data_IF_971764196200
#
_entry.id   IF_971764196200
#
_cell.length_a   1.000
_cell.length_b   1.000
_cell.length_c   1.000
_cell.angle_alpha   90.00
_cell.angle_beta   90.00
_cell.angle_gamma   90.00
#
_symmetry.space_group_name_H-M   'P 1'
#
loop_
_entity.id
_entity.type
_entity.pdbx_description
1 polymer ?
#
# COMPACT_ATOMS: atom_id res chain seq x y z
N UNK A 1 -48.20 -28.94 7.95
CA UNK A 1 -48.94 -28.81 9.38
C UNK A 1 -49.10 -27.38 9.76
N UNK A 2 -49.78 -26.43 10.18
CA UNK A 2 -49.94 -25.46 11.04
C UNK A 2 -50.51 -26.45 12.24
N UNK A 3 -50.45 -25.88 13.50
CA UNK A 3 -50.47 -24.29 14.05
C UNK A 3 -49.54 -24.16 15.02
N UNK A 4 -49.34 -22.94 16.20
CA UNK A 4 -50.00 -22.05 16.26
C UNK A 4 -49.15 -20.69 16.02
N UNK A 5 -49.82 -19.46 16.05
CA UNK A 5 -49.25 -18.19 16.37
C UNK A 5 -50.75 -17.66 17.38
N UNK A 6 -50.36 -17.38 18.71
CA UNK A 6 -51.65 -16.75 19.48
C UNK A 6 -51.43 -15.18 19.43
N UNK A 7 -52.62 -15.15 18.78
CA UNK A 7 -52.49 -12.97 18.50
C UNK A 7 -53.26 -12.45 19.76
N UNK A 8 -53.07 -12.19 20.61
CA UNK A 8 -54.28 -11.13 21.60
C UNK A 8 -53.85 -9.76 22.29
N UNK A 9 -54.19 -8.82 21.72
CA UNK A 9 -53.80 -7.44 21.81
C UNK A 9 -53.62 -6.70 20.38
N UNK A 10 -55.00 -5.44 20.36
CA UNK A 10 -55.32 -4.98 18.89
C UNK A 10 -53.98 -3.73 19.28
N UNK A 11 -52.90 -3.22 19.17
CA UNK A 11 -52.13 -2.51 19.38
C UNK A 11 -51.99 -1.55 17.91
N UNK A 12 -52.64 -0.40 17.36
CA UNK A 12 -52.31 0.23 16.75
C UNK A 12 -50.75 0.24 16.15
N UNK A 13 -50.64 -0.23 15.24
CA UNK A 13 -48.64 -0.60 14.73
C UNK A 13 -48.67 1.15 13.67
N UNK A 14 -48.02 1.81 14.50
CA UNK A 14 -47.39 2.80 13.96
C UNK A 14 -46.38 2.27 13.05
N UNK A 15 -46.24 2.87 11.33
CA UNK A 15 -45.38 2.43 10.63
C UNK A 15 -44.25 3.17 11.07
N UNK A 16 -43.47 2.02 11.96
CA UNK A 16 -41.78 2.41 11.88
C UNK A 16 -41.05 2.65 10.43
N UNK A 17 -41.39 3.90 10.03
CA UNK A 17 -40.46 4.23 8.67
C UNK A 17 -39.16 4.32 9.49
N UNK A 18 -38.43 3.14 9.17
CA UNK A 18 -36.92 3.16 9.71
C UNK A 18 -36.26 3.70 8.23
N UNK A 19 -35.96 5.16 8.74
CA UNK A 19 -35.16 6.10 7.82
C UNK A 19 -33.77 5.55 7.54
N UNK A 20 -33.59 4.97 6.64
CA UNK A 20 -32.18 3.98 6.28
C UNK A 20 -31.05 5.41 6.08
N UNK A 21 -30.66 5.17 7.87
CA UNK A 21 -29.55 6.33 8.03
C UNK A 21 -28.31 6.19 6.88
N UNK A 22 -28.54 6.75 5.56
CA UNK A 22 -27.63 6.69 4.79
C UNK A 22 -26.38 7.18 5.51
N UNK A 23 -25.00 6.43 6.15
CA UNK A 23 -24.12 7.02 5.60
C UNK A 23 -23.33 8.08 4.51
N UNK A 24 -23.09 8.59 5.04
CA UNK A 24 -22.09 9.69 4.08
C UNK A 24 -20.90 9.04 3.01
N UNK A 25 -20.44 8.92 1.87
CA UNK A 25 -19.44 7.99 1.09
C UNK A 25 -18.35 8.30 2.18
N UNK A 26 -17.48 7.36 2.60
CA UNK A 26 -15.85 8.00 3.25
C UNK A 26 -14.98 7.30 1.80
N UNK A 27 -13.91 9.30 1.79
CA UNK A 27 -12.91 8.92 1.15
C UNK A 27 -11.81 9.20 1.85
N UNK A 28 -10.77 8.27 1.37
CA UNK A 28 -9.22 7.67 2.09
C UNK A 28 -8.63 8.75 1.32
N UNK A 29 -7.57 9.67 1.81
CA UNK A 29 -6.70 10.50 1.26
C UNK A 29 -5.24 10.47 1.37
N UNK A 30 -4.43 10.45 0.65
CA UNK A 30 -3.14 10.12 1.51
C UNK A 30 -2.35 11.75 2.12
N UNK A 31 -1.74 11.42 2.74
CA UNK A 31 -1.24 12.58 3.56
C UNK A 31 0.46 13.09 2.58
N UNK A 32 0.31 14.61 2.46
CA UNK A 32 1.00 15.21 1.31
C UNK A 32 0.64 14.93 -0.32
N UNK A 33 -0.24 14.09 -0.37
CA UNK A 33 -1.08 13.75 -1.80
C UNK A 33 -1.93 14.77 -2.20
N UNK A 34 -2.46 14.49 -3.64
CA UNK A 34 -3.57 14.75 -3.96
C UNK A 34 -4.38 13.77 -4.20
N UNK A 35 -5.88 14.37 -4.03
CA UNK A 35 -7.42 13.19 -3.66
C UNK A 35 -8.43 14.03 -4.39
N UNK A 36 -9.66 13.53 -4.61
CA UNK A 36 -10.60 13.78 -5.28
C UNK A 36 -12.08 13.21 -4.28
N UNK A 37 -12.61 14.68 -4.08
CA UNK A 37 -13.74 14.48 -3.62
C UNK A 37 -15.08 14.29 -4.39
N UNK A 38 -15.78 13.13 -4.58
CA UNK A 38 -16.31 13.45 -5.63
C UNK A 38 -17.69 13.70 -4.90
N UNK A 39 -18.61 14.50 -6.36
CA UNK A 39 -19.55 15.21 -6.24
C UNK A 39 -20.25 14.86 -7.97
N UNK A 40 -21.70 14.62 -7.85
CA UNK A 40 -22.27 14.60 -9.41
C UNK A 40 -23.39 15.81 -8.72
N UNK A 41 -23.39 16.60 -10.09
CA UNK A 41 -24.19 17.82 -10.05
C UNK A 41 -25.09 17.27 -11.43
N UNK A 42 -26.25 18.03 -11.52
CA UNK A 42 -26.85 17.57 -12.39
C UNK A 42 -26.43 18.66 -14.10
N UNK A 43 -26.52 17.91 -14.89
CA UNK A 43 -25.72 18.61 -16.51
C UNK A 43 -26.58 20.16 -16.46
N UNK A 44 -26.04 21.20 -16.42
CA UNK A 44 -26.40 22.72 -16.99
C UNK A 44 -25.54 23.60 -17.51
N UNK A 45 -25.59 24.19 -17.94
CA UNK A 45 -24.63 25.50 -18.61
C UNK A 45 -24.44 26.44 -17.35
N UNK A 46 -25.37 26.79 -16.92
CA UNK A 46 -25.42 27.12 -15.34
C UNK A 46 -25.32 26.29 -14.57
N UNK A 47 -24.27 26.15 -13.84
CA UNK A 47 -24.28 25.43 -12.54
C UNK A 47 -23.42 26.27 -11.32
N UNK A 48 -23.91 26.21 -10.50
CA UNK A 48 -23.57 26.55 -9.02
C UNK A 48 -23.12 25.67 -8.20
N UNK A 49 -21.62 25.72 -7.40
CA UNK A 49 -21.18 24.94 -6.93
C UNK A 49 -20.35 25.65 -5.58
N UNK A 50 -20.97 24.76 -4.40
CA UNK A 50 -20.21 25.44 -3.18
C UNK A 50 -19.17 23.52 -2.27
N UNK A 51 -18.47 24.06 -2.10
CA UNK A 51 -17.27 23.20 -1.60
C UNK A 51 -17.43 23.76 -0.15
N UNK A 52 -17.73 22.95 1.06
CA UNK A 52 -17.37 23.58 2.62
C UNK A 52 -17.22 22.14 3.32
N UNK A 53 -15.97 22.47 4.74
CA UNK A 53 -15.54 22.05 5.25
C UNK A 53 -16.42 22.52 6.79
N UNK A 54 -16.80 20.84 7.46
CA UNK A 54 -17.75 20.94 8.64
C UNK A 54 -17.44 20.97 9.78
N UNK A 55 -16.02 20.27 9.86
CA UNK A 55 -15.94 19.68 10.92
C UNK A 55 -15.68 20.38 12.14
N UNK A 56 -14.71 21.82 12.10
CA UNK A 56 -14.51 23.04 12.61
C UNK A 56 -15.09 24.05 12.25
N UNK A 57 -16.79 24.34 12.42
CA UNK A 57 -17.03 25.14 11.42
C UNK A 57 -17.50 25.17 10.16
N UNK A 58 -18.27 25.78 9.18
CA UNK A 58 -18.33 25.77 7.82
C UNK A 58 -17.45 26.86 7.29
N UNK A 59 -16.68 26.42 6.64
CA UNK A 59 -15.13 26.83 5.94
C UNK A 59 -15.58 26.13 4.57
N UNK A 60 -15.60 27.85 4.01
CA UNK A 60 -15.70 27.66 2.28
C UNK A 60 -14.18 26.94 2.01
N UNK A 61 -14.47 26.09 0.89
CA UNK A 61 -13.20 25.06 0.62
C UNK A 61 -12.83 25.22 -0.93
N UNK A 62 -13.91 25.91 -1.76
CA UNK A 62 -14.35 25.98 -2.73
C UNK A 62 -15.28 26.50 -3.08
N UNK A 63 -15.54 27.41 -4.35
CA UNK A 63 -16.74 27.70 -5.29
C UNK A 63 -16.81 28.31 -6.41
N UNK A 64 -17.80 27.84 -7.33
CA UNK A 64 -17.87 28.34 -8.47
C UNK A 64 -19.33 28.62 -9.24
N UNK A 65 -19.16 29.99 -9.67
CA UNK A 65 -20.73 30.54 -10.68
C UNK A 65 -19.80 31.67 -11.97
N UNK A 66 -21.17 31.67 -12.59
CA UNK A 66 -21.14 32.58 -13.69
C UNK A 66 -19.24 32.15 -14.54
N UNK A 67 -19.51 30.87 -14.58
CA UNK A 67 -18.57 29.64 -15.21
C UNK A 67 -16.66 30.03 -15.06
N UNK A 68 -16.98 30.26 -13.50
CA UNK A 68 -15.20 30.99 -13.16
C UNK A 68 -15.59 30.13 -11.59
N UNK A 69 -14.19 30.07 -11.61
CA UNK A 69 -14.03 29.46 -9.84
C UNK A 69 -13.61 30.97 -8.82
N UNK A 70 -14.49 31.63 -7.85
CA UNK A 70 -15.10 31.74 -6.99
C UNK A 70 -14.04 31.82 -5.73
N UNK A 71 -12.85 32.33 -5.91
CA UNK A 71 -12.32 31.89 -4.76
C UNK A 71 -11.48 33.39 -3.81
N UNK A 72 -12.48 34.32 -3.99
CA UNK A 72 -12.44 35.82 -3.25
C UNK A 72 -12.30 35.52 -1.59
N UNK A 73 -13.09 34.60 -1.35
CA UNK A 73 -14.57 34.05 -0.06
C UNK A 73 -13.68 32.57 0.80
N UNK A 74 -12.51 32.12 -0.14
CA UNK A 74 -12.08 30.79 -0.16
C UNK A 74 -11.35 30.69 1.58
N UNK A 75 -11.58 29.89 2.32
CA UNK A 75 -10.86 29.93 3.65
C UNK A 75 -9.27 29.54 3.48
N UNK A 76 -8.54 30.34 4.35
CA UNK A 76 -6.92 30.21 3.80
C UNK A 76 -5.91 29.11 4.18
N UNK A 77 -6.73 28.13 5.04
CA UNK A 77 -6.37 26.97 4.48
C UNK A 77 -6.28 25.80 3.30
N UNK A 78 -7.52 26.63 2.64
CA UNK A 78 -7.52 25.67 1.30
C UNK A 78 -6.65 26.43 0.01
N UNK A 79 -6.68 27.71 0.40
CA UNK A 79 -5.90 28.76 -0.65
C UNK A 79 -5.10 28.02 -1.42
N UNK A 80 -5.01 28.02 -3.11
CA UNK A 80 -3.91 27.44 -3.93
C UNK A 80 -4.08 26.02 -3.86
N UNK A 81 -4.66 25.31 -2.75
CA UNK A 81 -4.69 23.83 -2.90
C UNK A 81 -5.66 23.50 -3.27
N UNK A 82 -7.25 23.77 -4.14
CA UNK A 82 -8.18 23.24 -4.22
C UNK A 82 -8.67 23.65 -5.91
N UNK A 83 -9.40 22.90 -7.34
CA UNK A 83 -10.08 23.15 -7.88
C UNK A 83 -10.78 22.14 -8.43
N UNK A 84 -11.78 22.37 -9.28
CA UNK A 84 -12.49 21.65 -9.70
C UNK A 84 -11.99 20.99 -11.21
N UNK A 85 -12.68 20.46 -11.63
CA UNK A 85 -12.95 19.63 -13.10
C UNK A 85 -13.29 20.39 -14.44
N UNK A 86 -13.25 21.35 -14.45
CA UNK A 86 -14.19 22.74 -15.20
C UNK A 86 -14.73 22.08 -16.38
N UNK A 87 -14.03 21.72 -16.84
CA UNK A 87 -14.23 20.96 -18.66
C UNK A 87 -15.29 19.72 -18.49
N UNK A 88 -15.49 18.91 -17.21
CA UNK A 88 -16.80 17.65 -17.21
C UNK A 88 -17.55 18.23 -16.41
N UNK A 89 -17.40 19.96 -15.77
CA UNK A 89 -18.76 20.54 -14.67
C UNK A 89 -20.34 20.00 -15.72
N UNK A 90 -20.24 20.80 -16.47
CA UNK A 90 -21.65 20.77 -17.84
C UNK A 90 -21.63 19.13 -17.93
N UNK A 91 -20.91 17.76 -17.75
CA UNK A 91 -21.53 16.85 -18.00
C UNK A 91 -21.65 16.23 -16.70
N UNK A 92 -21.78 16.49 -15.49
CA UNK A 92 -22.24 16.63 -13.99
C UNK A 92 -20.85 16.02 -13.41
N UNK A 93 -19.99 16.47 -13.69
CA UNK A 93 -19.12 16.22 -12.69
C UNK A 93 -18.26 17.52 -11.62
N UNK A 94 -19.20 17.77 -10.64
CA UNK A 94 -18.28 18.98 -9.62
C UNK A 94 -17.63 18.45 -8.46
N UNK A 95 -16.68 17.18 -9.31
CA UNK A 95 -15.75 16.90 -7.78
C UNK A 95 -14.59 17.95 -7.36
N UNK A 96 -14.39 17.85 -6.19
CA UNK A 96 -13.41 18.68 -5.89
C UNK A 96 -11.95 17.89 -5.82
N UNK A 97 -10.75 18.47 -6.87
CA UNK A 97 -9.47 17.72 -6.56
C UNK A 97 -8.67 19.05 -5.17
N UNK A 98 -8.15 18.17 -4.04
CA UNK A 98 -7.66 18.88 -3.39
C UNK A 98 -6.66 18.28 -3.12
N UNK A 99 -5.20 19.55 -3.11
CA UNK A 99 -3.89 19.09 -3.29
C UNK A 99 -3.32 18.57 -1.91
N UNK A 100 -1.91 18.39 -1.81
CA UNK A 100 -0.84 18.36 -0.63
C UNK A 100 -1.88 18.46 0.58
N UNK A 101 -2.73 17.05 0.76
CA UNK A 101 -3.37 16.65 1.62
C UNK A 101 -2.64 17.25 3.55
N UNK A 102 -3.42 17.38 4.02
CA UNK A 102 -2.79 17.38 5.56
C UNK A 102 -3.72 16.99 6.68
N UNK A 103 -3.71 16.63 7.69
CA UNK A 103 -4.47 15.82 8.71
C UNK A 103 -5.67 16.78 9.52
N UNK A 104 -5.25 18.04 9.21
CA UNK A 104 -6.21 19.36 9.17
C UNK A 104 -7.66 19.42 8.42
N UNK A 105 -7.27 18.66 7.03
CA UNK A 105 -8.41 18.43 6.00
C UNK A 105 -9.26 17.01 6.59
N UNK A 106 -8.99 16.56 7.76
CA UNK A 106 -9.86 15.15 7.63
C UNK A 106 -11.24 15.84 8.17
N UNK A 107 -12.51 15.00 7.88
CA UNK A 107 -13.35 16.29 8.37
C UNK A 107 -14.58 15.31 7.48
N UNK A 108 -15.61 15.80 7.77
CA UNK A 108 -16.97 16.02 6.68
C UNK A 108 -17.10 16.91 5.59
N UNK A 109 -17.29 16.77 5.14
CA UNK A 109 -17.52 18.20 3.92
C UNK A 109 -19.08 17.82 3.18
N UNK A 110 -19.19 19.00 2.81
CA UNK A 110 -20.83 19.34 1.71
C UNK A 110 -20.46 19.56 0.54
N UNK A 111 -21.11 19.20 -0.37
CA UNK A 111 -21.09 19.70 -1.95
C UNK A 111 -22.18 20.27 -1.97
N UNK A 112 -22.59 21.32 -2.16
CA UNK A 112 -23.77 22.08 -2.96
C UNK A 112 -23.62 22.20 -4.13
N UNK A 113 -24.70 21.69 -4.82
CA UNK A 113 -24.86 21.97 -6.13
C UNK A 113 -26.21 22.53 -6.45
N UNK A 114 -26.20 23.89 -7.30
CA UNK A 114 -27.57 23.98 -8.15
C UNK A 114 -27.77 24.65 -9.78
N UNK A 115 -28.60 24.35 -10.19
CA UNK A 115 -29.06 24.04 -11.83
C UNK A 115 -30.54 25.07 -11.82
N UNK A 116 -30.98 24.95 -12.64
CA UNK A 116 -32.29 25.17 -13.50
C UNK A 116 -33.26 23.91 -13.24
N UNK A 117 -32.61 22.38 -13.09
CA UNK A 117 -33.44 21.53 -12.23
C UNK A 117 -33.72 21.39 -10.70
N UNK A 118 -33.07 22.61 -10.03
CA UNK A 118 -32.91 22.59 -8.25
C UNK A 118 -31.30 22.29 -8.06
N UNK A 119 -31.70 22.65 -6.62
CA UNK A 119 -30.62 22.22 -5.80
C UNK A 119 -30.44 20.77 -5.11
N UNK A 120 -29.15 20.73 -5.35
CA UNK A 120 -28.69 19.15 -4.34
C UNK A 120 -27.80 19.25 -3.05
N UNK A 121 -27.55 19.24 -1.81
CA UNK A 121 -26.25 18.71 -1.02
C UNK A 121 -25.96 17.84 -0.91
N UNK A 122 -24.93 16.77 -1.02
CA UNK A 122 -24.27 15.65 -0.38
C UNK A 122 -23.55 15.77 0.19
N UNK A 123 -22.97 14.80 0.60
CA UNK A 123 -21.91 14.97 2.33
C UNK A 123 -21.06 13.84 1.68
N UNK A 124 -19.75 13.75 2.29
CA UNK A 124 -18.50 13.55 2.14
C UNK A 124 -17.89 12.94 3.41
N UNK A 125 -17.33 11.97 3.94
CA UNK A 125 -16.62 11.73 5.07
C UNK A 125 -15.18 11.37 4.71
N UNK A 126 -14.30 12.55 4.31
CA UNK A 126 -12.94 12.61 4.50
C UNK A 126 -11.74 11.55 5.83
N UNK A 127 -11.20 11.06 5.37
CA UNK A 127 -10.66 10.06 6.07
C UNK A 127 -8.85 10.14 5.39
N UNK A 128 -7.84 10.34 6.52
CA UNK A 128 -6.33 10.73 6.01
C UNK A 128 -5.55 9.48 6.54
N UNK A 129 -5.08 9.19 5.74
CA UNK A 129 -3.57 7.84 6.02
C UNK A 129 -2.60 8.36 5.43
N UNK A 130 -1.02 8.47 6.34
CA UNK A 130 -0.09 8.27 5.65
C UNK A 130 0.80 6.65 5.81
N UNK A 131 1.57 7.15 4.53
CA UNK A 131 2.31 5.95 4.24
C UNK A 131 3.59 5.01 4.99
N UNK A 132 2.64 4.50 5.76
CA UNK A 132 3.49 3.17 6.89
C UNK A 132 5.39 3.17 6.36
N UNK A 133 6.42 3.40 6.96
CA UNK A 133 8.01 2.97 6.42
C UNK A 133 8.53 2.29 7.34
N UNK A 134 8.54 1.19 7.77
CA UNK A 134 9.14 0.50 8.72
C UNK A 134 10.69 0.25 8.45
N UNK A 135 11.56 0.78 9.53
CA UNK A 135 12.98 0.53 9.45
C UNK A 135 13.49 -0.06 10.32
N UNK A 136 14.51 -1.20 10.54
CA UNK A 136 14.63 -2.10 11.16
C UNK A 136 16.03 -2.26 10.82
N UNK A 137 17.00 -2.47 12.07
CA UNK A 137 18.15 -1.80 12.49
C UNK A 137 18.79 -2.98 13.48
N UNK A 138 19.93 -3.10 13.69
CA UNK A 138 21.32 -4.59 14.39
C UNK A 138 21.78 -2.97 15.47
N UNK A 139 21.71 -2.73 16.36
CA UNK A 139 22.81 -1.82 16.71
C UNK A 139 23.16 -2.51 18.21
N UNK A 140 25.04 -3.14 17.94
CA UNK A 140 24.97 -3.86 19.03
C UNK A 140 24.15 -5.32 18.52
N UNK A 141 23.36 -5.91 20.01
CA UNK A 141 22.61 -6.97 20.08
C UNK A 141 21.42 -6.80 19.96
N UNK A 142 21.10 -5.61 19.87
CA UNK A 142 19.73 -4.81 20.11
C UNK A 142 19.01 -4.36 18.73
N UNK A 143 17.82 -5.45 18.29
CA UNK A 143 17.44 -4.83 16.88
C UNK A 143 16.60 -3.36 17.66
N UNK A 144 16.35 -2.63 16.54
CA UNK A 144 15.37 -1.13 17.10
C UNK A 144 14.22 -1.37 15.45
N UNK A 145 13.16 -1.65 15.87
CA UNK A 145 12.10 -1.27 15.20
C UNK A 145 11.33 0.20 14.91
N UNK A 146 11.70 1.17 13.93
CA UNK A 146 10.81 2.17 14.03
C UNK A 146 9.90 2.99 12.56
N UNK A 147 8.93 3.76 12.56
CA UNK A 147 8.50 4.06 11.51
C UNK A 147 7.73 5.48 11.73
N UNK A 148 7.86 6.52 11.32
CA UNK A 148 8.02 7.88 11.43
C UNK A 148 6.66 8.35 10.27
N UNK A 149 6.53 9.24 11.09
CA UNK A 149 5.73 10.08 10.15
C UNK A 149 4.15 9.66 9.96
N UNK A 150 3.43 8.99 10.86
CA UNK A 150 2.23 8.00 10.52
C UNK A 150 1.25 8.94 11.22
N UNK A 151 -0.01 8.62 10.27
CA UNK A 151 -1.20 9.01 10.28
C UNK A 151 -2.63 7.81 9.93
N UNK A 152 -3.47 7.57 10.95
CA UNK A 152 -4.07 7.58 12.23
C UNK A 152 -3.18 6.98 13.71
N UNK A 153 -2.97 7.03 14.88
CA UNK A 153 -1.97 6.70 15.77
C UNK A 153 -2.04 4.40 15.60
N UNK A 154 -0.34 4.79 14.95
CA UNK A 154 -0.51 3.17 14.86
C UNK A 154 0.02 2.58 15.84
N UNK A 155 -0.44 0.91 16.01
CA UNK A 155 0.57 0.16 16.59
C UNK A 155 1.77 -0.81 15.90
N UNK A 156 2.33 -1.54 17.50
CA UNK A 156 3.62 -2.01 16.22
C UNK A 156 3.90 -3.26 17.51
N UNK A 157 3.82 -4.91 16.37
CA UNK A 157 3.52 -6.01 17.15
C UNK A 157 5.07 -6.52 16.94
N UNK A 158 5.65 -7.54 17.19
CA UNK A 158 6.80 -8.18 16.98
C UNK A 158 6.14 -9.67 16.41
N UNK A 159 6.77 -10.73 15.68
CA UNK A 159 6.61 -12.01 15.31
C UNK A 159 8.26 -12.64 15.30
N UNK A 160 8.78 -13.91 15.73
CA UNK A 160 9.67 -14.29 15.73
C UNK A 160 9.32 -15.70 14.68
N UNK A 161 10.29 -16.34 14.00
CA UNK A 161 10.14 -17.43 13.36
C UNK A 161 11.48 -17.93 13.42
N UNK A 162 11.66 -19.22 13.90
CA UNK A 162 10.73 -20.45 14.81
C UNK A 162 9.62 -19.57 15.99
N UNK A 163 8.78 -19.71 16.51
CA UNK A 163 8.37 -19.26 17.28
C UNK A 163 8.90 -19.54 18.16
N UNK A 164 8.83 -18.43 19.19
CA UNK A 164 10.01 -18.66 20.59
C UNK A 164 8.86 -18.65 21.73
N UNK A 165 8.94 -19.89 22.86
CA UNK A 165 7.89 -19.93 23.71
C UNK A 165 7.77 -18.92 24.99
N UNK A 166 8.74 -18.19 24.69
CA UNK A 166 8.45 -16.81 25.90
C UNK A 166 8.24 -15.49 25.21
N UNK A 167 6.94 -15.09 25.94
CA UNK A 167 6.58 -13.82 25.56
C UNK A 167 7.57 -12.54 25.40
N UNK A 168 6.83 -11.80 23.83
CA UNK A 168 7.74 -10.75 23.63
C UNK A 168 7.63 -9.35 24.08
N UNK A 169 8.35 -9.79 25.66
CA UNK A 169 8.27 -8.52 26.30
C UNK A 169 8.49 -7.15 25.89
N UNK A 170 8.47 -6.26 24.50
CA UNK A 170 8.96 -4.91 24.36
C UNK A 170 8.10 -3.83 24.25
N UNK A 171 8.29 -3.03 25.53
CA UNK A 171 7.81 -1.52 25.44
C UNK A 171 7.67 -0.90 23.83
N UNK A 172 6.97 -0.29 23.68
CA UNK A 172 6.64 0.44 22.00
C UNK A 172 6.28 1.61 22.93
N UNK A 173 7.44 2.93 22.43
CA UNK A 173 7.35 4.76 22.62
C UNK A 173 6.60 4.95 21.60
N UNK A 174 5.85 5.55 21.84
CA UNK A 174 4.66 6.49 20.22
C UNK A 174 4.80 7.78 21.03
N UNK A 175 5.33 8.58 19.70
CA UNK A 175 5.42 9.96 20.08
C UNK A 175 4.58 10.96 18.65
N UNK A 176 3.63 12.05 19.40
CA UNK A 176 2.74 12.41 18.50
C UNK A 176 3.94 14.35 18.11
N UNK A 177 4.26 14.24 16.70
CA UNK A 177 4.72 15.63 16.17
C UNK A 177 3.57 16.46 16.43
N UNK A 178 4.14 18.06 15.77
CA UNK A 178 3.33 19.41 16.08
C UNK A 178 2.58 19.23 14.89
N UNK A 179 2.69 18.40 13.82
CA UNK A 179 2.30 18.30 12.40
C UNK A 179 1.16 17.27 13.03
N UNK A 180 0.77 16.78 14.55
CA UNK A 180 -0.54 15.44 14.30
C UNK A 180 -0.02 14.09 13.68
N UNK A 181 1.13 14.05 13.17
CA UNK A 181 2.10 12.68 12.82
C UNK A 181 2.29 11.90 13.91
N UNK A 182 2.34 10.57 13.93
CA UNK A 182 2.79 9.64 14.94
C UNK A 182 4.51 9.16 14.76
N UNK A 183 5.32 9.17 15.48
CA UNK A 183 6.43 8.53 15.10
C UNK A 183 6.31 7.30 16.46
N UNK A 184 6.56 6.40 16.22
CA UNK A 184 6.44 4.61 16.80
C UNK A 184 7.72 3.95 16.38
N UNK A 185 8.31 3.43 17.96
CA UNK A 185 9.80 2.56 18.19
C UNK A 185 9.86 1.64 18.38
N UNK A 186 10.30 0.56 18.72
CA UNK A 186 10.44 -0.54 19.61
C UNK A 186 11.78 -1.51 19.70
N UNK A 187 12.08 -1.65 20.31
CA UNK A 187 13.07 -2.92 20.86
C UNK A 187 13.69 -4.28 21.15
N UNK A 188 14.14 -4.90 20.65
CA UNK A 188 14.12 -6.15 20.99
C UNK A 188 15.75 -6.72 21.09
N UNK A 189 16.09 -6.74 22.40
CA UNK A 189 17.11 -7.94 22.94
C UNK A 189 17.71 -9.13 22.22
N UNK A 190 18.29 -9.36 21.47
CA UNK A 190 18.20 -10.68 20.65
C UNK A 190 19.94 -11.69 21.41
N UNK A 191 19.34 -12.73 21.57
CA UNK A 191 20.24 -13.91 22.06
C UNK A 191 21.40 -14.16 20.73
N UNK A 192 22.60 -14.10 21.64
CA UNK A 192 23.85 -15.22 20.91
C UNK A 192 23.75 -16.40 20.84
N UNK A 193 22.75 -17.16 21.15
CA UNK A 193 22.76 -18.34 21.03
C UNK A 193 21.66 -19.21 20.71
N UNK A 194 21.08 -18.24 19.64
CA UNK A 194 19.64 -18.77 18.35
C UNK A 194 20.33 -17.75 17.35
N UNK A 195 20.67 -19.03 16.48
CA UNK A 195 20.58 -18.45 15.36
C UNK A 195 19.83 -18.87 14.43
N UNK A 196 19.84 -18.09 13.15
CA UNK A 196 18.62 -18.78 12.19
C UNK A 196 17.41 -18.04 12.60
N UNK A 197 17.16 -17.53 14.00
CA UNK A 197 15.79 -16.91 14.04
C UNK A 197 15.51 -16.01 12.71
N UNK A 198 13.91 -15.79 12.10
CA UNK A 198 13.88 -13.81 11.80
C UNK A 198 12.85 -13.50 12.80
N UNK A 199 13.29 -12.42 12.95
CA UNK A 199 12.38 -11.64 13.81
C UNK A 199 11.20 -10.28 12.81
N UNK A 200 10.75 -10.02 12.94
CA UNK A 200 9.66 -9.49 12.30
C UNK A 200 8.81 -8.90 12.73
N UNK A 201 9.16 -7.23 12.97
CA UNK A 201 8.46 -6.15 13.49
C UNK A 201 7.18 -6.09 11.96
N UNK A 202 5.86 -5.59 13.00
CA UNK A 202 4.78 -5.43 11.77
C UNK A 202 4.71 -3.71 12.76
N UNK A 203 4.42 -2.95 11.50
CA UNK A 203 3.28 -1.39 12.02
C UNK A 203 2.40 -1.41 11.24
N UNK A 204 0.97 -1.56 12.23
CA UNK A 204 -0.05 -1.08 11.44
C UNK A 204 -0.65 0.10 12.33
N UNK A 205 -1.33 0.83 10.86
CA UNK A 205 -2.38 2.09 11.03
C UNK A 205 -3.79 1.70 10.61
N UNK A 206 -4.80 2.15 11.06
CA UNK A 206 -6.23 1.79 10.25
C UNK A 206 -6.04 0.78 9.65
N UNK A 207 -6.28 0.71 8.31
CA UNK A 207 -6.37 -0.66 7.69
C UNK A 207 -5.03 -1.33 7.08
N UNK A 208 -4.31 -0.16 7.25
CA UNK A 208 -2.74 -0.35 6.35
C UNK A 208 -2.21 -1.18 7.36
N UNK A 209 -0.95 -1.91 6.96
CA UNK A 209 0.24 -2.79 7.81
C UNK A 209 1.24 -3.06 6.95
N UNK A 210 2.47 -3.08 7.32
CA UNK A 210 4.16 -2.89 6.75
C UNK A 210 4.45 -3.88 8.01
N UNK A 211 5.60 -5.04 7.16
CA UNK A 211 6.48 -5.74 8.33
C UNK A 211 7.38 -5.34 7.81
N UNK A 212 9.11 -5.43 8.56
CA UNK A 212 10.23 -5.66 7.94
C UNK A 212 11.12 -6.80 8.92
N UNK A 213 11.54 -7.68 8.35
CA UNK A 213 11.86 -8.90 8.82
C UNK A 213 13.69 -8.79 8.88
N UNK A 214 14.30 -8.88 9.95
CA UNK A 214 16.01 -9.39 10.49
C UNK A 214 16.02 -10.49 10.69
N UNK A 215 17.12 -11.20 9.64
CA UNK A 215 17.61 -12.76 10.03
C UNK A 215 18.57 -12.92 10.95
N UNK A 216 18.87 -13.16 11.98
CA UNK A 216 20.22 -13.52 12.69
C UNK A 216 20.95 -14.84 12.07
N UNK A 217 21.28 -14.91 11.11
CA UNK A 217 22.12 -16.52 10.31
C UNK A 217 23.75 -16.46 11.02
N UNK A 218 23.67 -17.43 11.29
CA UNK A 218 25.54 -17.64 11.57
C UNK A 218 26.40 -17.01 9.95
N UNK A 219 27.81 -16.57 10.39
CA UNK A 219 28.35 -15.94 9.26
C UNK A 219 29.09 -17.39 7.77
N UNK A 220 28.77 -18.99 9.11
CA UNK A 220 28.78 -19.88 8.24
C UNK A 220 27.99 -20.72 7.29
N UNK A 221 26.37 -20.51 7.40
CA UNK A 221 25.63 -20.50 6.75
C UNK A 221 25.55 -19.39 5.35
N UNK A 222 25.76 -17.83 5.96
CA UNK A 222 26.28 -17.20 4.70
C UNK A 222 27.25 -17.83 3.47
N UNK A 223 28.28 -17.75 4.08
CA UNK A 223 29.59 -19.05 3.62
C UNK A 223 29.07 -20.10 3.13
N UNK A 224 28.09 -20.74 3.80
CA UNK A 224 27.80 -21.85 2.46
C UNK A 224 26.89 -21.91 1.42
N UNK A 225 26.00 -20.99 1.69
CA UNK A 225 25.17 -20.49 0.83
C UNK A 225 25.85 -20.03 -0.61
N UNK A 226 27.17 -18.96 -0.01
CA UNK A 226 28.05 -18.50 -1.20
C UNK A 226 28.47 -19.56 -2.02
N UNK A 227 29.46 -20.69 -1.04
CA UNK A 227 30.25 -21.96 -1.73
C UNK A 227 29.03 -22.85 -2.83
N UNK A 228 27.97 -23.31 -2.02
CA UNK A 228 27.12 -23.58 -2.78
C UNK A 228 26.88 -23.30 -3.77
N UNK A 229 26.60 -21.90 -4.34
CA UNK A 229 26.56 -21.14 -5.54
C UNK A 229 27.67 -20.85 -6.16
N UNK A 230 28.55 -21.12 -5.66
CA UNK A 230 29.75 -21.09 -6.42
C UNK A 230 30.19 -22.22 -7.47
N UNK A 231 29.96 -23.51 -6.12
CA UNK A 231 30.01 -24.79 -6.75
C UNK A 231 28.63 -25.62 -8.12
N UNK A 232 27.42 -24.58 -7.89
CA UNK A 232 26.80 -24.72 -9.00
C UNK A 232 27.36 -24.08 -10.14
N UNK A 233 27.46 -23.03 -10.31
CA UNK A 233 27.81 -22.29 -11.24
C UNK A 233 29.10 -22.87 -11.92
N UNK A 234 30.32 -23.25 -11.24
CA UNK A 234 31.49 -24.11 -11.43
C UNK A 234 30.94 -25.24 -12.48
N UNK A 235 29.96 -26.49 -11.69
CA UNK A 235 29.29 -27.33 -11.96
C UNK A 235 28.82 -27.17 -13.57
N UNK A 236 27.89 -25.96 -13.50
CA UNK A 236 27.26 -25.31 -14.89
C UNK A 236 28.45 -24.97 -16.23
N UNK A 237 29.56 -24.71 -15.63
CA UNK A 237 30.45 -24.40 -16.55
C UNK A 237 30.94 -25.96 -17.08
N UNK A 238 31.36 -26.72 -16.21
CA UNK A 238 32.06 -27.79 -16.57
C UNK A 238 31.28 -28.63 -17.75
N UNK A 239 29.56 -28.65 -17.45
CA UNK A 239 28.58 -29.56 -18.36
C UNK A 239 28.29 -28.35 -19.25
N UNK A 240 28.77 -27.28 -19.67
CA UNK A 240 28.53 -26.49 -21.22
C UNK A 240 29.69 -26.82 -21.84
N UNK A 241 31.21 -26.77 -21.03
CA UNK A 241 32.04 -27.13 -21.39
C UNK A 241 32.37 -28.98 -22.36
N UNK A 242 31.49 -29.70 -21.44
CA UNK A 242 31.73 -31.19 -22.25
C UNK A 242 30.83 -31.21 -23.23
N UNK A 243 29.33 -30.12 -23.31
CA UNK A 243 28.89 -30.01 -24.13
C UNK A 243 28.89 -29.27 -25.58
N UNK A 244 30.14 -29.11 -25.78
CA UNK A 244 31.22 -28.40 -26.73
C UNK A 244 32.32 -28.90 -27.46
N UNK A 245 31.81 -30.66 -27.79
CA UNK A 245 32.82 -31.43 -28.29
C UNK A 245 32.21 -30.96 -29.51
N UNK A 246 33.46 -31.15 -30.86
CA UNK A 246 33.47 -30.58 -32.42
C UNK A 246 32.60 -31.30 -33.19
N UNK A 247 31.63 -30.66 -33.91
CA UNK A 247 30.62 -30.80 -35.02
C UNK A 247 31.91 -31.73 -35.80
N UNK A 248 31.68 -32.91 -36.20
CA UNK A 248 32.58 -33.67 -37.20
C UNK A 248 31.55 -34.33 -38.40
N UNK A 249 31.47 -33.56 -39.62
CA UNK A 249 31.52 -33.93 -40.40
C UNK A 249 31.34 -35.50 -41.14
N UNK A 250 30.43 -36.02 -41.08
CA UNK A 250 30.87 -37.89 -41.83
C UNK A 250 31.21 -37.92 -43.25
N UNK A 251 32.68 -38.36 -44.06
CA UNK A 251 32.26 -38.54 -45.16
C UNK A 251 32.33 -40.44 -45.44
N UNK A 252 32.02 -41.12 -46.35
CA UNK A 252 31.90 -42.09 -46.60
C UNK A 252 33.37 -43.02 -47.17
N UNK A 253 32.95 -44.19 -46.45
CA UNK A 253 34.45 -44.92 -46.74
C UNK A 253 34.32 -46.13 -48.11
N UNK A 254 34.75 -46.16 -48.55
CA UNK A 254 34.98 -47.31 -50.17
C UNK A 254 35.52 -48.66 -49.47
N UNK A 255 35.56 -49.90 -50.14
CA UNK A 255 36.15 -51.37 -49.70
C UNK A 255 36.69 -51.76 -50.34
N UNK A 256 37.78 -52.59 -49.89
CA UNK A 256 39.07 -53.40 -49.63
C UNK A 256 39.39 -54.04 -51.19
N UNK A 257 40.70 -53.83 -51.50
CA UNK A 257 41.36 -55.18 -51.77
C UNK A 257 43.11 -55.31 -51.16
N UNK A 258 43.09 -56.57 -51.16
CA UNK A 258 44.13 -57.39 -50.60
C UNK A 258 45.75 -57.24 -51.18
N UNK A 259 46.41 -58.01 -50.58
CA UNK A 259 47.65 -58.61 -50.48
C UNK A 259 48.60 -58.01 -49.61
N UNK A 260 49.42 -59.12 -49.03
CA UNK A 260 50.83 -59.09 -47.95
C UNK A 260 51.73 -59.82 -49.23
N UNK A 261 53.07 -60.06 -48.63
CA UNK A 261 54.21 -59.32 -47.64
C UNK A 261 55.47 -58.80 -48.67
N UNK A 262 56.86 -58.49 -47.60
CA UNK A 262 58.12 -58.52 -47.48
C UNK A 262 58.63 -57.91 -49.05
N UNK A 263 59.51 -57.31 -48.72
CA UNK A 263 60.96 -57.32 -47.82
C UNK A 263 61.85 -56.30 -47.70
N UNK A 264 62.65 -55.80 -47.10
CA UNK A 264 64.01 -55.17 -47.38
C UNK A 264 63.88 -53.95 -47.90
N UNK A 265 65.48 -53.49 -48.18
CA UNK A 265 66.27 -52.85 -46.85
C UNK A 265 67.08 -51.53 -47.35
N UNK A 266 67.28 -50.92 -46.40
CA UNK A 266 68.63 -50.10 -46.35
C UNK A 266 69.31 -49.40 -47.75
N UNK A 267 69.50 -47.95 -47.28
CA UNK A 267 70.43 -46.52 -47.64
C UNK A 267 70.78 -46.68 -48.79
N UNK A 268 70.72 -45.46 -49.36
CA UNK A 268 71.83 -44.61 -49.53
C UNK A 268 71.00 -43.04 -50.35
#
# INVERSE_FOLDING_TARGET
>A
LHPQCTWTGLVLKGVTVETETMRDPTVTCVFRQNCILPCNVDPSSDTIIHWDHLTSGEHNVHSYYDTEDQLGRQDQQFKGRTSLFQDLISRGNGSLRLTGVKIQDEGRYSCYSSTERGSRKTFIQLKVEALIKVSIKLVENRIICSSEWIYPQPELSWSVNPPSELEINSPTMVHQTEEQLYSISSSLLVSDRLYDQTYSCTVSSSRNKKTASFCKSKLLVCYLKLLINVFTILSLLVFIGYFKTPNITHKPSESPNTSRPAVKAILS
#
